data_IF_210708157829
#
_entry.id   IF_210708157829
#
_cell.length_a   1.000
_cell.length_b   1.000
_cell.length_c   1.000
_cell.angle_alpha   90.00
_cell.angle_beta   90.00
_cell.angle_gamma   90.00
#
_symmetry.space_group_name_H-M   'P 1'
#
loop_
_entity.id
_entity.type
_entity.pdbx_description
1 polymer ?
#
# COMPACT_ATOMS: atom_id res chain seq x y z
N UNK A 1 7.65 8.77 1.74
CA UNK A 1 8.01 7.75 1.99
C UNK A 1 7.69 6.44 1.29
N UNK A 2 7.11 6.12 0.50
CA UNK A 2 6.51 4.61 -0.54
C UNK A 2 7.97 4.71 -1.71
N UNK A 3 7.73 6.04 -2.27
CA UNK A 3 8.59 6.44 -3.09
C UNK A 3 10.43 6.42 -2.76
N UNK A 4 10.34 7.28 -1.61
CA UNK A 4 11.79 7.13 -0.74
C UNK A 4 12.59 5.99 -0.33
N UNK A 5 11.31 4.96 -0.16
CA UNK A 5 12.04 3.76 -0.30
C UNK A 5 12.12 2.83 -0.59
N UNK A 6 11.98 3.13 -2.43
CA UNK A 6 12.09 2.66 -3.72
C UNK A 6 11.10 1.38 -3.47
N UNK A 7 10.25 1.38 -2.91
CA UNK A 7 9.04 0.71 -3.42
C UNK A 7 8.16 0.30 -4.55
N UNK A 8 8.33 1.67 -5.16
CA UNK A 8 7.86 1.81 -6.49
C UNK A 8 8.60 1.40 -7.83
N UNK A 9 9.91 0.92 -7.47
CA UNK A 9 10.69 0.39 -8.89
C UNK A 9 10.75 -1.13 -8.16
N UNK A 10 11.05 -1.91 -9.47
CA UNK A 10 11.43 -2.94 -9.49
C UNK A 10 12.43 -3.33 -10.53
N UNK A 11 13.35 -4.26 -9.78
CA UNK A 11 14.97 -4.04 -10.55
C UNK A 11 14.89 -5.48 -11.24
N UNK A 12 13.92 -6.30 -11.15
CA UNK A 12 14.07 -7.67 -12.42
C UNK A 12 14.43 -8.65 -10.82
N UNK A 13 14.18 -8.14 -9.51
CA UNK A 13 14.47 -9.15 -8.31
C UNK A 13 13.65 -10.57 -8.66
N UNK A 14 13.47 -11.44 -8.11
CA UNK A 14 12.66 -12.87 -7.91
C UNK A 14 11.30 -12.35 -7.47
N UNK A 15 11.77 -11.69 -6.28
CA UNK A 15 10.38 -11.53 -5.43
C UNK A 15 10.97 -10.44 -4.01
N UNK A 16 9.82 -9.61 -3.25
CA UNK A 16 10.34 -8.93 -2.20
C UNK A 16 9.38 -9.17 -1.22
N UNK A 17 10.09 -9.69 -0.37
CA UNK A 17 9.32 -10.19 0.96
C UNK A 17 8.84 -8.72 1.82
N UNK A 18 7.99 -8.64 2.91
CA UNK A 18 7.17 -7.56 3.70
C UNK A 18 8.43 -6.90 5.04
N UNK A 19 9.45 -8.37 4.91
CA UNK A 19 11.09 -7.96 5.35
C UNK A 19 11.62 -6.73 4.97
N UNK A 20 12.12 -7.09 3.99
CA UNK A 20 12.56 -6.31 2.92
C UNK A 20 11.71 -4.81 2.40
N UNK A 21 10.23 -4.47 2.79
CA UNK A 21 9.69 -3.72 2.60
C UNK A 21 10.14 -2.63 4.13
N UNK A 22 9.83 -3.37 4.86
CA UNK A 22 10.32 -3.08 6.44
C UNK A 22 11.57 -2.59 6.42
N UNK A 23 12.33 -3.12 6.25
CA UNK A 23 14.14 -2.45 6.28
C UNK A 23 14.14 -1.46 5.44
N UNK A 24 13.63 -1.28 4.06
CA UNK A 24 13.88 -0.23 3.10
C UNK A 24 12.83 0.99 3.75
N UNK A 25 11.42 1.09 4.17
CA UNK A 25 10.89 1.68 5.31
C UNK A 25 11.47 2.80 6.33
N UNK A 26 12.04 1.75 7.42
CA UNK A 26 12.97 2.21 8.02
C UNK A 26 14.21 3.07 8.06
N UNK A 27 14.92 2.35 6.94
CA UNK A 27 15.57 3.36 6.18
C UNK A 27 15.24 4.78 5.90
N UNK A 28 14.34 4.93 4.76
CA UNK A 28 13.58 5.52 4.43
C UNK A 28 13.07 6.91 5.33
N UNK A 29 12.99 6.90 6.73
CA UNK A 29 12.08 7.50 7.87
C UNK A 29 13.15 7.83 8.31
N UNK A 30 14.49 7.07 8.73
CA UNK A 30 15.73 8.01 8.98
C UNK A 30 15.59 8.67 10.28
N UNK A 31 16.25 9.43 10.97
CA UNK A 31 16.04 10.59 11.78
C UNK A 31 14.82 11.55 11.38
N UNK A 32 13.74 11.03 10.82
CA UNK A 32 13.15 11.99 10.21
C UNK A 32 12.06 12.36 11.41
N UNK A 33 11.18 13.39 11.36
CA UNK A 33 10.42 14.01 12.57
C UNK A 33 9.15 13.77 11.92
N UNK A 34 8.52 13.80 12.70
CA UNK A 34 6.48 14.30 12.38
C UNK A 34 6.28 14.83 13.76
N UNK A 35 5.36 16.34 13.54
CA UNK A 35 5.35 17.27 14.26
C UNK A 35 6.09 17.63 15.41
N UNK A 36 8.09 17.97 15.41
CA UNK A 36 8.70 17.97 16.04
C UNK A 36 9.21 16.59 17.23
N UNK A 37 8.41 15.69 16.67
CA UNK A 37 8.71 14.57 17.43
C UNK A 37 9.98 13.27 16.42
N UNK A 38 10.58 12.81 17.22
CA UNK A 38 11.47 11.87 16.77
C UNK A 38 10.07 10.75 15.67
N UNK A 39 10.44 10.02 14.47
CA UNK A 39 9.55 9.18 13.74
C UNK A 39 9.25 7.99 14.60
N UNK A 40 10.15 7.30 15.20
CA UNK A 40 10.25 6.10 15.54
C UNK A 40 9.44 6.40 17.41
N UNK A 41 9.05 7.23 17.61
CA UNK A 41 8.00 7.59 19.05
C UNK A 41 6.86 7.51 18.55
N UNK A 42 6.71 7.84 17.36
CA UNK A 42 4.96 8.50 16.74
C UNK A 42 4.83 7.59 15.67
N UNK A 43 5.53 6.44 14.99
CA UNK A 43 5.17 5.97 14.20
C UNK A 43 6.17 4.48 14.04
N UNK A 44 5.09 3.04 13.84
CA UNK A 44 5.85 1.90 14.29
C UNK A 44 5.64 1.16 12.68
N UNK A 45 7.02 0.73 12.03
CA UNK A 45 6.49 -0.07 11.06
C UNK A 45 6.85 -1.73 11.47
N UNK A 46 5.50 -2.84 11.28
CA UNK A 46 5.25 -3.44 11.49
C UNK A 46 6.84 -4.89 10.76
N UNK A 47 7.37 -5.37 11.75
CA UNK A 47 8.73 -6.35 11.03
C UNK A 47 7.44 -7.63 10.49
N UNK A 48 8.05 -8.27 9.58
CA UNK A 48 7.73 -9.67 8.94
C UNK A 48 7.36 -10.68 10.34
N UNK A 49 6.08 -11.07 10.58
CA UNK A 49 6.07 -12.55 11.16
C UNK A 49 7.33 -13.31 11.11
N UNK A 50 7.87 -13.75 11.78
CA UNK A 50 8.96 -14.78 11.85
C UNK A 50 8.31 -15.73 13.23
N UNK A 51 8.83 -16.87 13.23
CA UNK A 51 8.41 -17.54 14.60
C UNK A 51 9.45 -17.54 15.49
N UNK A 52 10.54 -17.51 14.92
CA UNK A 52 11.63 -17.61 15.86
C UNK A 52 11.82 -16.35 16.87
N UNK A 53 11.01 -15.47 15.93
CA UNK A 53 11.59 -13.71 16.79
C UNK A 53 10.02 -13.36 17.35
N UNK A 54 9.35 -14.55 17.16
CA UNK A 54 7.31 -13.68 17.57
C UNK A 54 7.75 -13.10 18.94
N UNK A 55 8.26 -13.72 19.90
CA UNK A 55 8.13 -12.69 21.12
C UNK A 55 9.29 -11.60 21.15
N UNK A 56 10.32 -11.34 20.80
CA UNK A 56 10.64 -10.29 20.11
C UNK A 56 9.83 -9.09 19.45
N UNK A 57 9.00 -9.81 18.50
CA UNK A 57 7.99 -8.89 17.32
C UNK A 57 7.21 -7.95 18.15
N UNK A 58 6.64 -9.10 19.10
CA UNK A 58 5.35 -8.62 20.10
C UNK A 58 6.01 -7.61 21.15
N UNK A 59 7.03 -7.92 22.03
CA UNK A 59 7.41 -6.73 23.34
C UNK A 59 8.25 -5.47 22.67
N UNK A 60 8.34 -5.30 21.19
CA UNK A 60 8.94 -4.07 20.65
C UNK A 60 7.91 -3.62 20.00
N UNK A 61 6.88 -4.15 19.55
CA UNK A 61 5.00 -3.50 18.97
C UNK A 61 4.19 -3.17 20.77
N UNK A 62 4.45 -3.99 21.49
CA UNK A 62 3.90 -3.60 22.79
C UNK A 62 4.83 -1.81 23.20
N UNK A 63 6.04 -1.92 23.40
CA UNK A 63 7.21 -0.64 23.98
C UNK A 63 6.08 0.24 22.76
N UNK A 64 5.71 0.18 21.79
CA UNK A 64 5.36 1.51 21.26
C UNK A 64 3.69 1.85 21.05
N UNK A 65 3.23 0.59 21.27
CA UNK A 65 1.72 0.90 21.88
C UNK A 65 1.87 1.18 23.41
N UNK A 66 2.42 1.10 24.15
CA UNK A 66 2.59 1.82 25.38
C UNK A 66 2.62 3.11 25.64
N UNK A 67 3.22 3.82 24.57
CA UNK A 67 3.29 5.45 24.09
C UNK A 67 2.36 5.85 23.92
N UNK A 68 1.03 5.50 23.41
CA UNK A 68 -0.09 5.43 22.88
C UNK A 68 -0.89 6.04 24.26
N UNK A 69 -1.25 7.03 24.74
CA UNK A 69 -1.84 7.27 25.80
C UNK A 69 -3.08 8.04 25.52
N UNK A 70 -4.18 8.22 26.02
CA UNK A 70 -5.17 9.01 26.30
C UNK A 70 -5.79 9.55 27.52
N UNK A 71 -5.99 10.63 28.10
CA UNK A 71 -6.33 11.40 29.19
C UNK A 71 -7.67 12.36 28.65
N UNK A 72 -8.31 12.92 29.40
CA UNK A 72 -9.31 13.50 29.51
C UNK A 72 -8.95 14.97 28.75
N UNK A 73 -7.68 15.44 28.70
CA UNK A 73 -7.64 16.69 28.27
C UNK A 73 -6.26 16.52 27.16
N UNK A 74 -5.89 15.21 26.77
CA UNK A 74 -5.09 15.18 25.23
C UNK A 74 -5.00 13.46 25.25
N UNK A 75 -4.66 14.00 23.54
CA UNK A 75 -4.34 12.30 23.46
C UNK A 75 -3.10 12.19 22.93
N UNK A 76 -2.13 11.37 22.81
CA UNK A 76 -0.84 10.60 21.85
C UNK A 76 -1.33 9.47 21.30
N UNK A 77 -1.43 10.26 19.91
CA UNK A 77 -1.23 9.02 18.96
C UNK A 77 -0.61 8.80 18.56
N UNK A 78 -0.63 7.03 17.88
CA UNK A 78 0.64 6.34 17.38
C UNK A 78 -0.20 5.72 15.75
N UNK A 79 1.32 6.07 15.16
CA UNK A 79 0.73 5.47 13.52
C UNK A 79 1.46 4.00 13.18
N UNK A 80 0.27 2.98 12.66
CA UNK A 80 1.28 1.87 12.11
C UNK A 80 1.22 1.89 10.79
N UNK A 81 2.31 1.47 10.37
CA UNK A 81 2.42 1.15 8.84
C UNK A 81 2.66 -0.91 8.97
N UNK A 82 1.45 -1.55 8.44
CA UNK A 82 1.30 -3.04 8.54
C UNK A 82 0.85 -3.74 7.55
N UNK A 83 0.69 -4.71 7.32
CA UNK A 83 -0.28 -5.71 6.53
C UNK A 83 -1.64 -5.96 6.56
N UNK A 84 -2.56 -5.60 6.31
CA UNK A 84 -4.16 -6.04 6.27
C UNK A 84 -4.48 -7.92 6.54
N UNK A 85 -4.35 -8.51 7.35
CA UNK A 85 -4.90 -9.94 7.49
C UNK A 85 -6.23 -9.87 6.76
N UNK A 86 -6.87 -9.41 7.47
CA UNK A 86 -8.71 -9.88 7.49
C UNK A 86 -9.59 -7.87 8.72
N UNK A 87 -10.17 -8.04 7.97
CA UNK A 87 -11.50 -7.06 8.74
C UNK A 87 -13.00 -7.70 9.31
N UNK A 88 -12.47 -7.82 10.29
CA UNK A 88 -13.77 -9.32 11.20
C UNK A 88 -14.65 -8.06 12.07
N UNK A 89 -15.79 -9.14 12.02
CA UNK A 89 -16.64 -8.22 12.84
C UNK A 89 -16.22 -8.64 14.62
N UNK A 90 -17.04 -7.46 15.57
CA UNK A 90 -16.87 -7.29 16.81
C UNK A 90 -18.01 -7.24 17.19
N UNK A 91 -18.19 -7.65 18.60
CA UNK A 91 -19.51 -7.09 19.70
C UNK A 91 -19.97 -5.84 19.52
N UNK A 92 -18.94 -4.72 18.85
CA UNK A 92 -18.84 -3.42 19.06
C UNK A 92 -18.35 -2.27 18.20
N UNK A 93 -18.24 -3.47 16.88
CA UNK A 93 -17.54 -2.87 15.63
C UNK A 93 -16.36 -4.19 15.02
N UNK A 94 -15.67 -3.57 14.70
CA UNK A 94 -14.60 -4.47 13.65
C UNK A 94 -12.98 -4.34 14.24
N UNK A 95 -12.51 -5.46 13.90
CA UNK A 95 -11.06 -6.09 14.20
C UNK A 95 -10.38 -5.80 12.76
N UNK A 96 -9.36 -4.81 12.71
CA UNK A 96 -8.58 -5.12 11.76
C UNK A 96 -7.37 -6.35 12.00
N UNK A 97 -7.30 -7.09 11.71
CA UNK A 97 -6.27 -8.57 11.90
C UNK A 97 -5.22 -7.85 11.28
N UNK A 98 -4.28 -7.72 11.93
CA UNK A 98 -2.48 -7.63 11.08
C UNK A 98 -2.11 -8.94 10.95
N UNK A 99 -1.30 -9.20 9.99
CA UNK A 99 -0.70 -10.18 9.56
C UNK A 99 0.55 -11.11 10.78
N UNK A 100 1.39 -9.84 11.07
CA UNK A 100 2.72 -9.75 11.78
C UNK A 100 2.22 -10.03 13.27
N UNK A 101 0.74 -9.76 14.27
CA UNK A 101 0.53 -9.68 14.89
C UNK A 101 -0.62 -10.24 15.30
N UNK A 102 -0.95 -10.91 16.90
CA UNK A 102 -2.39 -10.96 17.51
C UNK A 102 -2.80 -10.10 18.51
N UNK A 103 -2.34 -9.05 18.18
CA UNK A 103 -2.68 -7.98 18.84
C UNK A 103 -4.12 -7.64 17.88
N UNK A 104 -5.25 -7.01 18.59
CA UNK A 104 -6.16 -6.56 17.99
C UNK A 104 -6.41 -5.20 17.56
N UNK A 105 -6.47 -4.87 16.77
CA UNK A 105 -7.04 -2.99 16.68
C UNK A 105 -8.18 -3.08 16.14
N UNK A 106 -9.13 -2.27 17.33
CA UNK A 106 -10.45 -2.04 16.90
C UNK A 106 -10.77 -0.79 16.51
N UNK A 107 -11.40 -0.84 15.49
CA UNK A 107 -12.30 0.00 14.71
C UNK A 107 -14.14 0.27 14.71
N UNK A 108 -14.43 1.85 14.89
CA UNK A 108 -15.82 1.48 14.18
C UNK A 108 -16.29 1.24 12.90
N UNK A 109 -17.85 1.28 13.39
CA UNK A 109 -18.29 1.11 12.02
C UNK A 109 -18.19 2.54 10.69
N UNK A 110 -18.05 3.96 11.52
CA UNK A 110 -17.80 4.86 10.59
C UNK A 110 -16.46 4.88 9.58
N UNK A 111 -15.16 3.96 11.10
CA UNK A 111 -14.46 4.01 10.24
C UNK A 111 -13.91 3.38 8.94
N UNK A 112 -14.30 2.24 9.12
CA UNK A 112 -14.97 0.82 8.53
C UNK A 112 -15.14 1.54 6.66
N UNK A 113 -16.78 1.72 6.86
CA UNK A 113 -17.27 2.49 5.97
C UNK A 113 -16.54 3.72 5.36
N UNK A 114 -15.96 4.55 6.01
CA UNK A 114 -15.19 5.78 5.02
C UNK A 114 -14.46 4.81 4.39
N UNK A 115 -13.67 3.77 5.20
CA UNK A 115 -11.95 3.20 4.37
C UNK A 115 -12.53 2.47 3.34
N UNK A 116 -13.36 1.30 3.51
CA UNK A 116 -14.58 1.19 2.06
C UNK A 116 -14.42 1.32 0.95
N UNK A 117 -14.95 2.66 1.23
CA UNK A 117 -15.63 3.99 0.17
C UNK A 117 -14.02 4.39 -0.66
N UNK A 118 -13.55 5.24 0.70
CA UNK A 118 -12.22 5.47 -0.20
C UNK A 118 -11.27 5.09 -0.70
N UNK A 119 -11.27 3.66 -0.35
CA UNK A 119 -10.08 3.14 -0.59
C UNK A 119 -10.54 1.30 -1.45
N UNK A 120 -11.35 1.57 -2.02
CA UNK A 120 -12.32 0.60 -2.75
C UNK A 120 -11.52 -0.65 -3.55
N UNK A 121 -10.81 -0.36 -4.05
CA UNK A 121 -10.02 -0.91 -4.70
C UNK A 121 -8.71 -2.02 -4.00
N UNK A 122 -8.20 -1.49 -2.71
CA UNK A 122 -7.37 -1.90 -1.93
C UNK A 122 -8.78 -2.57 -0.82
N UNK A 123 -9.64 -2.23 -0.44
CA UNK A 123 -10.38 -3.03 0.42
C UNK A 123 -11.30 -4.11 -0.21
N UNK A 124 -11.08 -4.09 -1.56
CA UNK A 124 -11.72 -5.40 -2.01
C UNK A 124 -10.99 -6.54 -2.60
N UNK A 125 -9.44 -6.30 -2.30
CA UNK A 125 -8.37 -7.38 -2.16
C UNK A 125 -7.66 -7.73 -0.64
N UNK A 126 -8.66 -7.39 0.02
CA UNK A 126 -8.04 -7.61 1.61
C UNK A 126 -7.94 -8.84 1.63
N UNK A 127 -7.34 -9.54 1.84
CA UNK A 127 -7.00 -11.43 2.02
C UNK A 127 -6.96 -12.27 0.55
N UNK A 128 -6.73 -11.41 -0.42
CA UNK A 128 -6.88 -11.69 -2.21
C UNK A 128 -5.23 -13.09 -2.06
N UNK A 129 -5.15 -13.72 -2.27
CA UNK A 129 -3.39 -14.42 -2.54
C UNK A 129 -2.44 -13.81 -3.37
N UNK A 130 -2.96 -13.24 -4.36
CA UNK A 130 -2.57 -12.63 -5.65
C UNK A 130 -1.78 -10.97 -4.97
N UNK A 131 -3.20 -10.42 -4.38
CA UNK A 131 -2.24 -8.92 -3.81
C UNK A 131 -2.06 -8.95 -2.66
N UNK A 132 -1.50 -7.68 -2.32
CA UNK A 132 -1.53 -7.02 -0.56
C UNK A 132 -2.19 -6.11 -0.51
N UNK A 133 -2.37 -5.78 1.05
CA UNK A 133 -2.79 -4.07 1.10
C UNK A 133 -2.07 -3.97 2.41
N UNK A 134 -1.10 -3.10 2.07
CA UNK A 134 -0.84 -2.10 3.25
C UNK A 134 -1.67 -1.43 3.93
N UNK A 135 -1.58 -0.98 5.11
CA UNK A 135 -2.73 0.27 5.98
C UNK A 135 -1.34 1.20 6.53
N UNK A 136 -1.25 2.41 6.50
CA UNK A 136 -1.11 3.40 7.18
C UNK A 136 -2.82 3.81 8.43
N UNK A 137 -2.35 3.37 9.95
CA UNK A 137 -3.52 3.35 10.22
C UNK A 137 -2.67 4.24 11.97
N UNK A 138 -3.63 4.99 11.91
CA UNK A 138 -3.88 5.87 13.32
C UNK A 138 -4.52 5.27 14.27
N UNK A 139 -3.98 5.55 15.62
CA UNK A 139 -4.28 4.50 17.01
C UNK A 139 -4.20 5.68 18.19
N UNK A 140 -5.30 5.50 18.56
CA UNK A 140 -5.46 5.98 20.40
C UNK A 140 -6.12 5.03 21.27
N UNK A 141 -6.13 5.58 22.85
CA UNK A 141 -6.86 4.72 23.23
C UNK A 141 -7.73 5.20 23.37
N UNK A 142 -8.80 4.07 23.96
CA UNK A 142 -10.12 4.80 24.93
C UNK A 142 -9.63 5.46 26.09
N UNK A 143 -10.45 6.06 26.58
CA UNK A 143 -10.23 6.53 28.29
C UNK A 143 -10.38 5.30 28.82
N UNK A 144 -9.69 4.75 29.72
CA UNK A 144 -9.49 3.91 31.07
C UNK A 144 -11.20 3.86 32.08
N UNK A 145 -11.84 2.67 32.24
CA UNK A 145 -12.60 3.08 33.86
C UNK A 145 -12.06 2.37 34.72
N UNK A 146 -11.50 3.25 35.93
CA UNK A 146 -10.44 3.06 37.03
C UNK A 146 -9.22 2.85 36.61
N UNK A 147 -8.55 1.87 37.21
CA UNK A 147 -7.30 1.25 36.89
C UNK A 147 -7.25 0.68 35.63
N UNK A 148 -8.05 0.58 34.73
CA UNK A 148 -7.88 -0.13 33.53
C UNK A 148 -7.13 0.31 32.67
N UNK A 149 -6.17 0.05 31.53
CA UNK A 149 -5.93 0.75 30.17
C UNK A 149 -6.66 0.67 29.52
N UNK A 150 -7.10 1.87 28.88
CA UNK A 150 -8.03 1.99 27.36
C UNK A 150 -7.87 0.89 26.22
N UNK A 151 -8.47 0.41 25.47
CA UNK A 151 -8.41 -0.45 24.56
C UNK A 151 -7.87 0.59 23.31
N UNK A 152 -6.94 -0.16 22.49
CA UNK A 152 -6.24 1.06 21.41
C UNK A 152 -7.57 0.48 20.50
N UNK A 153 -7.70 1.40 19.51
CA UNK A 153 -8.41 1.36 18.52
C UNK A 153 -8.01 2.62 17.62
N UNK A 154 -8.80 2.37 16.08
CA UNK A 154 -8.25 3.30 14.89
C UNK A 154 -9.04 4.17 14.98
N UNK A 155 -8.66 5.13 14.48
CA UNK A 155 -9.05 6.63 14.55
C UNK A 155 -9.39 7.35 13.37
N UNK A 156 -7.96 6.06 12.57
CA UNK A 156 -8.03 7.13 10.89
C UNK A 156 -7.18 6.15 10.05
N UNK A 157 -7.50 5.68 9.17
CA UNK A 157 -6.86 4.76 8.00
C UNK A 157 -6.81 4.77 6.75
N UNK A 158 -5.51 5.26 6.08
CA UNK A 158 -5.33 4.45 4.42
C UNK A 158 -4.58 3.11 4.61
N UNK A 159 -5.29 3.06 2.98
CA UNK A 159 -5.11 1.40 2.91
C UNK A 159 -4.80 1.60 1.07
N UNK A 160 -3.28 1.42 0.91
CA UNK A 160 -2.61 1.34 -0.68
C UNK A 160 -2.77 -0.40 -0.91
N UNK A 161 -3.44 -0.59 -1.69
CA UNK A 161 -3.25 -1.73 -2.32
C UNK A 161 -2.42 -2.01 -3.37
N UNK A 162 -1.34 -3.54 -3.33
CA UNK A 162 -0.06 -3.49 -3.88
C UNK A 162 -0.17 -5.13 -4.47
N UNK A 163 0.41 -4.76 -5.91
CA UNK A 163 0.95 -6.80 -5.84
C UNK A 163 1.37 -7.70 -5.06
N UNK A 164 1.54 -8.96 -5.30
CA UNK A 164 2.16 -9.78 -4.58
C UNK A 164 3.78 -9.69 -4.03
N UNK A 165 4.40 -8.15 -4.63
CA UNK A 165 5.72 -7.92 -4.39
C UNK A 165 5.91 -6.63 -3.36
N UNK A 166 4.72 -6.13 -3.07
CA UNK A 166 4.57 -4.46 -2.55
C UNK A 166 4.85 -3.67 -3.59
N UNK A 167 4.42 -3.68 -5.00
CA UNK A 167 4.30 -2.23 -5.93
C UNK A 167 3.28 -2.07 -5.63
N UNK A 168 2.80 -0.63 -5.46
CA UNK A 168 1.56 0.13 -5.39
C UNK A 168 0.41 -0.49 -6.68
N UNK A 169 -0.63 -0.40 -6.67
CA UNK A 169 -1.51 -0.75 -8.01
C UNK A 169 -2.83 0.13 -7.41
N UNK A 170 -3.09 0.62 -8.55
CA UNK A 170 -4.56 1.36 -7.90
C UNK A 170 -6.16 0.70 -8.62
N UNK A 171 -5.72 -0.62 -9.25
CA UNK A 171 -7.13 -1.35 -9.57
C UNK A 171 -6.41 -2.91 -9.24
N UNK A 172 -7.58 -4.05 -9.23
CA UNK A 172 -7.06 -5.43 -9.43
C UNK A 172 -6.57 -5.62 -10.69
N UNK A 173 -6.53 -5.01 -11.89
CA UNK A 173 -6.28 -5.14 -13.20
C UNK A 173 -4.61 -4.98 -13.34
N UNK A 174 -4.06 -3.86 -12.56
CA UNK A 174 -2.60 -3.38 -12.27
C UNK A 174 -2.34 -4.44 -11.61
N UNK A 175 -2.61 -5.07 -10.20
CA UNK A 175 -2.24 -6.19 -9.44
C UNK A 175 -2.14 -7.22 -10.72
N UNK A 176 -2.70 -7.61 -11.42
CA UNK A 176 -2.16 -8.74 -12.22
C UNK A 176 -1.10 -8.18 -13.54
N UNK A 177 -1.18 -7.50 -13.92
CA UNK A 177 -0.35 -6.97 -14.69
C UNK A 177 1.47 -6.61 -14.51
N UNK A 178 1.08 -6.48 -12.95
CA UNK A 178 2.28 -6.04 -12.03
C UNK A 178 2.51 -7.16 -11.56
N UNK A 179 2.03 -8.30 -11.33
CA UNK A 179 2.47 -9.88 -10.75
C UNK A 179 2.79 -10.35 -11.85
N UNK A 180 2.48 -9.99 -13.71
CA UNK A 180 3.01 -10.86 -14.69
C UNK A 180 4.29 -10.16 -15.06
N UNK A 181 4.38 -8.68 -14.80
CA UNK A 181 6.00 -8.27 -15.28
C UNK A 181 6.92 -8.13 -14.21
N UNK A 182 6.62 -8.66 -13.06
CA UNK A 182 7.44 -9.51 -11.85
C UNK A 182 7.67 -10.97 -12.25
N UNK A 183 6.97 -11.52 -12.79
CA UNK A 183 6.95 -12.99 -13.16
C UNK A 183 7.66 -13.30 -14.51
N UNK A 184 7.98 -12.39 -15.12
CA UNK A 184 8.61 -12.16 -16.32
C UNK A 184 9.85 -11.46 -16.22
N UNK A 185 10.66 -10.94 -15.06
CA UNK A 185 11.89 -10.69 -14.26
C UNK A 185 12.27 -8.88 -15.32
N UNK A 186 10.61 -8.01 -15.47
CA UNK A 186 10.95 -6.95 -16.06
C UNK A 186 11.52 -6.06 -15.06
N UNK A 187 12.15 -5.39 -15.83
CA UNK A 187 12.75 -3.93 -14.79
C UNK A 187 11.33 -3.04 -14.81
N UNK A 188 10.50 -2.08 -13.97
CA UNK A 188 9.88 -1.45 -14.28
C UNK A 188 9.82 -0.48 -13.07
N UNK A 189 8.82 0.90 -13.17
CA UNK A 189 8.46 1.92 -12.00
C UNK A 189 7.31 2.12 -12.00
N UNK A 190 6.29 1.84 -10.77
CA UNK A 190 5.14 2.73 -10.75
C UNK A 190 4.84 3.75 -10.26
N UNK A 191 5.21 5.41 -11.08
CA UNK A 191 4.82 6.62 -11.15
C UNK A 191 3.82 6.35 -10.02
N UNK A 192 3.88 7.27 -8.89
CA UNK A 192 2.78 7.32 -8.10
C UNK A 192 2.26 8.81 -8.22
N UNK A 193 0.40 9.30 -8.31
CA UNK A 193 -0.35 10.43 -8.44
C UNK A 193 -0.04 10.71 -6.77
N UNK A 194 0.88 11.98 -7.01
CA UNK A 194 1.32 12.98 -5.71
C UNK A 194 0.48 14.02 -5.52
N UNK A 195 0.58 14.80 -6.93
CA UNK A 195 0.08 16.10 -6.92
C UNK A 195 -1.02 16.26 -7.91
N UNK A 196 -1.94 17.12 -8.03
CA UNK A 196 -2.82 17.55 -8.75
C UNK A 196 -1.86 17.77 -10.04
N UNK A 197 -2.11 17.14 -11.72
CA UNK A 197 -2.13 17.06 -12.67
C UNK A 197 -1.10 15.13 -13.07
N UNK A 198 -0.57 14.70 -11.71
CA UNK A 198 -0.08 13.39 -12.23
C UNK A 198 -0.89 12.56 -12.61
N UNK A 199 -2.70 13.13 -13.36
CA UNK A 199 -3.28 12.05 -14.19
C UNK A 199 -2.63 11.55 -15.23
N UNK A 200 -1.65 12.19 -16.00
CA UNK A 200 -0.84 11.89 -17.16
C UNK A 200 -0.02 10.70 -16.73
N UNK A 201 0.17 9.99 -15.67
CA UNK A 201 1.34 9.36 -15.57
C UNK A 201 1.40 8.29 -16.06
N UNK A 202 1.89 7.10 -16.27
CA UNK A 202 1.69 5.64 -16.92
C UNK A 202 1.08 5.08 -15.82
N UNK A 203 0.55 3.92 -15.40
CA UNK A 203 0.30 2.59 -14.93
C UNK A 203 1.65 2.61 -14.50
N UNK A 204 2.40 2.17 -15.81
CA UNK A 204 3.93 1.40 -15.29
C UNK A 204 4.89 1.88 -16.01
N UNK A 205 5.99 1.74 -16.04
CA UNK A 205 6.89 2.43 -16.83
C UNK A 205 7.80 1.06 -16.89
N UNK A 206 8.19 0.30 -18.07
CA UNK A 206 9.43 -0.57 -18.41
C UNK A 206 10.53 0.20 -18.45
N UNK A 207 11.62 -0.22 -17.79
CA UNK A 207 12.99 0.26 -17.72
C UNK A 207 14.12 -0.42 -18.43
N UNK A 208 13.67 -1.79 -18.61
CA UNK A 208 14.37 -2.74 -19.56
C UNK A 208 14.41 -2.98 -20.77
N UNK A 209 13.61 -1.93 -21.29
CA UNK A 209 13.94 -1.53 -23.13
C UNK A 209 14.70 -0.74 -23.76
N UNK A 210 15.11 -0.92 -24.58
CA UNK A 210 15.87 0.40 -25.51
C UNK A 210 15.28 1.63 -25.49
N UNK A 211 14.18 1.65 -25.68
CA UNK A 211 13.14 3.35 -24.86
C UNK A 211 12.29 2.81 -24.06
N UNK A 212 12.13 3.56 -22.68
CA UNK A 212 11.80 3.23 -21.66
C UNK A 212 10.00 3.27 -22.20
N UNK A 213 8.98 2.47 -21.60
CA UNK A 213 8.08 1.68 -22.80
C UNK A 213 6.90 2.29 -21.58
N UNK A 214 6.03 2.98 -22.12
CA UNK A 214 4.74 2.87 -21.23
C UNK A 214 3.99 1.65 -20.90
N UNK A 215 2.91 1.79 -19.67
CA UNK A 215 2.02 0.68 -19.88
C UNK A 215 0.97 0.90 -18.93
N UNK A 216 0.28 1.04 -19.88
CA UNK A 216 -1.47 1.80 -19.46
C UNK A 216 -2.32 0.36 -19.17
N UNK A 217 -3.34 0.45 -17.94
CA UNK A 217 -4.39 -0.83 -17.79
C UNK A 217 -5.99 -0.17 -18.09
N UNK A 218 -6.61 -0.17 -18.49
CA UNK A 218 -7.49 0.17 -19.00
C UNK A 218 -8.70 -0.68 -18.53
N UNK A 219 -9.49 -0.08 -17.24
CA UNK A 219 -10.07 -1.19 -16.54
C UNK A 219 -11.95 -0.77 -16.39
N UNK A 220 -12.19 0.35 -16.92
CA UNK A 220 -13.56 1.49 -16.68
C UNK A 220 -13.80 2.11 -17.83
N UNK A 221 -13.97 1.13 -18.88
CA UNK A 221 -14.49 1.78 -20.60
C UNK A 221 -15.83 2.51 -20.03
N UNK A 222 -17.01 2.23 -19.40
CA UNK A 222 -17.81 2.48 -19.58
C UNK A 222 -17.92 4.44 -19.28
N UNK A 223 -17.34 4.84 -18.81
CA UNK A 223 -16.41 6.04 -18.23
C UNK A 223 -16.01 6.93 -19.06
N UNK A 224 -17.27 8.26 -19.32
CA UNK A 224 -16.21 9.22 -20.44
C UNK A 224 -15.32 9.99 -20.00
N UNK A 225 -14.65 10.01 -18.99
CA UNK A 225 -14.28 11.12 -18.26
C UNK A 225 -12.74 10.13 -18.15
N UNK A 226 -12.76 8.68 -18.31
CA UNK A 226 -12.07 7.82 -18.43
C UNK A 226 -11.04 7.47 -19.76
N UNK A 227 -12.09 7.41 -20.63
CA UNK A 227 -12.00 7.35 -22.08
C UNK A 227 -11.02 8.88 -22.61
N UNK A 228 -11.93 10.09 -22.11
CA UNK A 228 -11.20 10.99 -22.56
C UNK A 228 -9.48 11.18 -21.95
N UNK A 229 -9.57 10.56 -20.61
CA UNK A 229 -8.03 10.76 -20.25
C UNK A 229 -7.31 9.40 -20.88
N UNK A 230 -7.68 8.65 -21.57
CA UNK A 230 -7.05 7.88 -22.20
C UNK A 230 -6.68 8.42 -23.56
N UNK A 231 -7.43 9.01 -24.32
CA UNK A 231 -7.05 10.17 -25.48
C UNK A 231 -5.87 11.08 -25.55
N UNK A 232 -6.28 11.76 -24.05
CA UNK A 232 -5.33 12.59 -23.87
C UNK A 232 -3.46 11.79 -23.80
N UNK A 233 -3.39 10.72 -23.08
CA UNK A 233 -2.43 10.42 -22.66
C UNK A 233 -1.54 9.49 -23.94
N UNK A 234 -2.49 9.08 -25.19
CA UNK A 234 -2.53 8.22 -26.11
C UNK A 234 -1.81 9.44 -26.83
N UNK A 235 -1.80 10.81 -27.16
CA UNK A 235 -1.61 11.98 -27.50
C UNK A 235 -0.50 12.61 -27.20
N UNK A 236 0.01 12.61 -25.74
CA UNK A 236 1.22 12.70 -24.80
C UNK A 236 2.22 11.48 -25.25
N UNK A 237 2.03 10.21 -25.50
CA UNK A 237 2.79 9.09 -26.18
C UNK A 237 3.03 9.72 -27.65
N UNK A 238 2.24 9.61 -28.19
CA UNK A 238 2.50 10.26 -29.76
C UNK A 238 3.48 11.23 -29.78
N UNK A 239 2.95 12.06 -29.60
CA UNK A 239 3.96 13.45 -29.43
C UNK A 239 5.46 13.46 -28.62
N UNK A 240 5.37 12.71 -27.61
CA UNK A 240 6.85 12.29 -27.33
C UNK A 240 7.70 11.10 -27.78
N UNK A 241 6.99 10.55 -29.12
CA UNK A 241 7.51 9.45 -29.65
C UNK A 241 7.62 8.42 -28.77
N UNK A 242 6.69 8.31 -27.31
CA UNK A 242 6.89 7.11 -26.47
C UNK A 242 6.29 5.92 -26.22
N UNK A 243 6.93 4.63 -26.79
CA UNK A 243 6.75 3.20 -27.00
C UNK A 243 5.74 3.35 -25.69
N UNK A 244 4.05 2.58 -26.17
CA UNK A 244 3.08 2.75 -25.27
C UNK A 244 2.31 1.25 -25.14
N UNK A 245 2.66 0.11 -24.33
CA UNK A 245 1.30 -1.15 -24.63
C UNK A 245 0.17 -0.70 -23.24
N UNK A 246 -0.91 -1.08 -23.92
CA UNK A 246 -1.84 -0.98 -23.39
C UNK A 246 -2.67 -2.20 -23.22
N UNK A 247 -3.23 -2.28 -22.14
CA UNK A 247 -4.33 -3.66 -21.54
C UNK A 247 -5.47 -3.01 -21.62
N UNK A 248 -6.58 -3.51 -22.18
CA UNK A 248 -8.22 -3.45 -22.07
C UNK A 248 -8.91 -4.62 -21.79
N UNK A 249 -9.06 -4.92 -20.50
CA UNK A 249 -9.69 -6.03 -19.76
C UNK A 249 -10.94 -5.68 -20.63
N UNK A 250 -12.02 -6.78 -20.74
CA UNK A 250 -11.48 -8.16 -20.49
C UNK A 250 -10.74 -9.06 -21.18
N UNK A 251 -9.78 -8.58 -22.54
CA UNK A 251 -8.87 -9.23 -23.36
C UNK A 251 -8.40 -9.48 -22.16
N UNK A 252 -7.18 -11.15 -22.21
CA UNK A 252 -6.70 -12.07 -21.62
C UNK A 252 -5.68 -11.37 -21.68
N UNK A 253 -5.00 -11.10 -20.63
CA UNK A 253 -3.62 -10.36 -20.07
C UNK A 253 -2.28 -11.19 -21.01
N UNK A 254 -2.59 -12.35 -21.66
CA UNK A 254 -1.77 -13.36 -21.66
C UNK A 254 -1.23 -12.76 -23.48
N UNK A 255 -2.66 -12.35 -23.63
CA UNK A 255 -2.74 -11.50 -25.35
C UNK A 255 -1.42 -10.66 -25.83
N UNK A 256 -1.65 -10.21 -24.21
CA UNK A 256 -0.72 -8.17 -24.63
C UNK A 256 1.20 -8.56 -24.53
N UNK A 257 1.71 -8.39 -25.78
CA UNK A 257 2.52 -8.42 -26.63
C UNK A 257 3.61 -7.56 -25.51
N UNK A 258 4.32 -8.15 -24.46
CA UNK A 258 5.33 -6.79 -23.83
C UNK A 258 6.65 -6.57 -25.15
N UNK A 259 7.42 -5.03 -25.17
CA UNK A 259 8.50 -5.47 -25.71
C UNK A 259 9.62 -5.67 -25.21
N UNK A 260 10.60 -6.50 -26.22
CA UNK A 260 11.57 -7.32 -25.84
C UNK A 260 12.30 -6.54 -24.76
N UNK A 261 13.38 -7.21 -23.80
CA UNK A 261 13.69 -6.73 -22.67
C UNK A 261 15.15 -6.46 -23.15
N UNK A 262 15.77 -4.97 -23.28
CA UNK A 262 17.32 -4.87 -23.60
C UNK A 262 18.36 -5.72 -22.68
N UNK A 263 19.10 -5.35 -23.03
CA UNK A 263 20.41 -6.36 -22.43
C UNK A 263 20.61 -4.97 -20.90
#
# INVERSE_FOLDING_TARGET
>A
MWLEAGLNVWTGAPARSWGQCNAQLLAALGDGKLNGKPMQDVLHVMRRYDESEGPSIVAEFDRFLARITTTPEATQRGIVITEVRSVDNSKFGFVLRLRQTSRTLFASKAIIDAASKSFRSAWAQIGAPTARVVALAVNERTLGKGDKEGNLRIVDVALQLCNSTFIPCDSSYEVAMANRLVAERRRFKKPLRLMPGDDTLPDSRLTDTSTPTAIEVYGMLDNAQYLARKTQKQAIYARAATPCVEWIPPAALESIRLPVAAP
#
